data_IF_737741283889
#
_entry.id   IF_737741283889
#
_cell.length_a   1.000
_cell.length_b   1.000
_cell.length_c   1.000
_cell.angle_alpha   90.00
_cell.angle_beta   90.00
_cell.angle_gamma   90.00
#
_symmetry.space_group_name_H-M   'P 1'
#
loop_
_entity.id
_entity.type
_entity.pdbx_description
1 polymer ?
#
# COMPACT_ATOMS: atom_id res chain seq x y z
N UNK A 1 32.67 19.92 -40.01
CA UNK A 1 31.11 20.19 -40.23
C UNK A 1 30.25 19.36 -39.46
N UNK A 2 29.57 19.96 -38.40
CA UNK A 2 28.99 19.57 -37.59
C UNK A 2 27.65 18.50 -37.89
N UNK A 3 27.53 17.58 -37.62
CA UNK A 3 26.40 16.68 -37.31
C UNK A 3 25.00 17.14 -36.95
N UNK A 4 23.76 17.17 -37.83
CA UNK A 4 23.11 17.56 -37.94
C UNK A 4 22.49 16.77 -36.14
N UNK A 5 21.97 17.86 -35.46
CA UNK A 5 21.64 17.74 -34.10
C UNK A 5 19.64 16.91 -34.41
N UNK A 6 19.50 15.46 -33.88
CA UNK A 6 18.74 14.42 -33.66
C UNK A 6 17.71 15.47 -32.93
N UNK A 7 16.73 15.77 -33.29
CA UNK A 7 15.52 16.45 -32.77
C UNK A 7 14.86 15.12 -31.91
N UNK A 8 14.39 16.46 -30.66
CA UNK A 8 14.34 15.51 -29.13
C UNK A 8 12.86 14.79 -29.57
N UNK A 9 12.74 13.66 -28.91
CA UNK A 9 11.74 12.96 -28.88
C UNK A 9 10.41 14.14 -28.80
N UNK A 10 9.46 14.66 -29.96
CA UNK A 10 8.09 15.20 -29.28
C UNK A 10 7.63 14.56 -28.07
N UNK A 11 7.46 15.00 -27.31
CA UNK A 11 6.41 14.77 -25.98
C UNK A 11 4.96 13.93 -26.54
N UNK A 12 4.53 12.83 -26.61
CA UNK A 12 3.30 12.05 -27.32
C UNK A 12 2.67 12.73 -25.99
N UNK A 13 1.41 13.81 -26.84
CA UNK A 13 0.59 14.17 -26.47
C UNK A 13 -0.51 13.10 -25.92
N UNK A 14 -0.15 12.95 -24.25
CA UNK A 14 -0.75 11.53 -23.60
C UNK A 14 -2.02 12.40 -23.43
N UNK A 15 -3.36 11.92 -24.52
CA UNK A 15 -4.36 12.19 -24.52
C UNK A 15 -5.30 11.25 -23.11
N UNK A 16 -5.48 11.89 -22.30
CA UNK A 16 -5.80 11.39 -20.89
C UNK A 16 -7.60 11.58 -20.88
N UNK A 17 -8.21 10.17 -21.59
CA UNK A 17 -9.26 10.22 -21.58
C UNK A 17 -9.99 10.34 -20.17
N UNK A 18 -10.73 11.68 -19.68
CA UNK A 18 -11.72 11.22 -18.39
C UNK A 18 -12.90 10.45 -18.24
N UNK A 19 -12.93 10.47 -17.01
CA UNK A 19 -14.33 9.60 -17.20
C UNK A 19 -15.65 10.34 -18.05
N UNK A 20 -16.15 9.51 -18.44
CA UNK A 20 -17.48 10.46 -18.92
C UNK A 20 -18.69 10.35 -17.62
N UNK A 21 -19.57 11.25 -17.72
CA UNK A 21 -20.54 10.96 -16.91
C UNK A 21 -21.32 9.83 -17.28
N UNK A 22 -21.54 9.34 -18.02
CA UNK A 22 -22.21 8.39 -19.00
C UNK A 22 -21.52 7.23 -18.29
N UNK A 23 -20.14 6.88 -17.74
CA UNK A 23 -19.58 6.19 -17.19
C UNK A 23 -19.60 5.86 -15.68
N UNK A 24 -19.71 6.94 -15.05
CA UNK A 24 -20.01 7.09 -13.46
C UNK A 24 -20.48 5.92 -12.74
N UNK A 25 -22.02 5.35 -13.25
CA UNK A 25 -22.51 4.07 -12.72
C UNK A 25 -21.14 2.79 -12.65
N UNK A 26 -20.63 3.13 -13.88
CA UNK A 26 -19.80 1.66 -13.78
C UNK A 26 -18.56 1.66 -13.05
N UNK A 27 -18.18 2.56 -12.49
CA UNK A 27 -16.99 3.07 -11.80
C UNK A 27 -17.28 2.28 -10.15
N UNK A 28 -16.66 1.25 -9.89
CA UNK A 28 -16.56 0.70 -8.51
C UNK A 28 -14.88 0.58 -7.74
N UNK A 29 -15.70 0.32 -6.50
CA UNK A 29 -14.65 -0.13 -5.41
C UNK A 29 -14.08 -0.98 -6.45
N UNK A 30 -12.46 -1.30 -6.03
CA UNK A 30 -11.63 -2.01 -6.85
C UNK A 30 -10.89 -1.44 -8.13
N UNK A 31 -12.09 -0.73 -8.87
CA UNK A 31 -11.83 -0.03 -10.30
C UNK A 31 -10.12 0.72 -10.09
N UNK A 32 -9.28 0.14 -11.02
CA UNK A 32 -7.53 1.01 -11.16
C UNK A 32 -8.22 2.14 -12.37
N UNK A 33 -7.99 3.47 -12.39
CA UNK A 33 -7.85 4.71 -12.85
C UNK A 33 -6.33 4.94 -12.57
N UNK A 34 -6.39 6.09 -13.35
CA UNK A 34 -5.29 7.52 -13.52
C UNK A 34 -6.08 8.30 -13.11
N UNK A 35 -4.68 9.10 -12.45
CA UNK A 35 -4.91 10.30 -11.61
C UNK A 35 -4.11 11.53 -12.77
N UNK A 36 -4.83 12.41 -13.26
CA UNK A 36 -3.51 12.43 -14.21
C UNK A 36 -3.17 13.40 -13.96
N UNK A 37 -1.76 14.08 -14.41
CA UNK A 37 -1.29 15.47 -14.36
C UNK A 37 -2.40 16.60 -13.71
N UNK A 38 -2.05 16.90 -12.82
CA UNK A 38 -2.92 18.49 -12.19
C UNK A 38 -3.23 20.00 -13.42
N UNK A 39 -2.52 19.86 -14.63
CA UNK A 39 -2.80 20.78 -15.57
C UNK A 39 -4.07 20.14 -16.69
N UNK A 40 -4.30 19.15 -16.14
CA UNK A 40 -5.14 18.27 -16.91
C UNK A 40 -6.48 17.97 -16.08
N UNK A 41 -6.86 18.67 -15.05
CA UNK A 41 -8.02 18.13 -14.19
C UNK A 41 -8.83 19.40 -14.66
N UNK A 42 -10.05 18.85 -14.52
CA UNK A 42 -11.25 20.13 -14.65
C UNK A 42 -11.36 21.27 -13.85
N UNK A 43 -10.98 22.55 -13.88
CA UNK A 43 -11.10 24.10 -13.45
C UNK A 43 -12.09 23.50 -12.79
N UNK A 44 -12.40 24.05 -11.34
CA UNK A 44 -13.68 24.09 -10.37
C UNK A 44 -13.56 22.33 -9.70
N UNK A 45 -12.91 21.25 -10.36
CA UNK A 45 -13.61 19.97 -9.63
C UNK A 45 -12.24 20.08 -8.37
N UNK A 46 -13.32 19.13 -7.41
CA UNK A 46 -12.39 19.20 -6.09
C UNK A 46 -11.67 17.68 -5.80
N UNK A 47 -10.73 18.21 -5.27
CA UNK A 47 -9.64 17.54 -4.92
C UNK A 47 -9.31 17.18 -3.62
N UNK A 48 -9.07 16.65 -2.69
CA UNK A 48 -8.70 16.67 -1.50
C UNK A 48 -7.28 17.75 -0.72
N UNK A 49 -7.66 18.58 -0.20
CA UNK A 49 -6.51 19.43 0.23
C UNK A 49 -5.03 18.90 0.44
N UNK A 50 -4.74 17.66 1.20
CA UNK A 50 -3.57 16.90 1.39
C UNK A 50 -2.88 16.27 0.15
N UNK A 51 -3.85 16.61 -1.14
CA UNK A 51 -3.22 15.66 -2.20
C UNK A 51 -1.67 16.63 -2.73
N UNK A 52 -0.44 16.41 -2.39
CA UNK A 52 0.45 17.06 -2.79
C UNK A 52 0.61 16.85 -4.71
N UNK A 53 1.62 17.53 -4.97
CA UNK A 53 1.43 17.56 -6.34
C UNK A 53 2.49 16.61 -7.01
N UNK A 54 3.21 15.66 -6.00
CA UNK A 54 3.75 15.09 -5.98
C UNK A 54 3.04 13.57 -6.07
N UNK A 55 1.60 13.49 -5.85
CA UNK A 55 0.39 12.38 -5.96
C UNK A 55 -0.32 12.11 -7.43
N UNK A 56 -0.07 13.26 -8.09
CA UNK A 56 -0.82 13.42 -9.92
C UNK A 56 -0.11 12.85 -10.74
N UNK A 57 -0.14 12.19 -11.80
CA UNK A 57 0.59 11.62 -12.76
C UNK A 57 0.32 9.90 -12.43
N UNK A 58 -0.41 9.66 -11.39
CA UNK A 58 -0.03 8.23 -11.19
C UNK A 58 -1.56 7.39 -11.69
N UNK A 59 -1.52 6.38 -11.53
CA UNK A 59 -2.44 5.39 -11.49
C UNK A 59 -2.67 5.47 -9.93
N UNK A 60 -4.02 4.74 -10.00
CA UNK A 60 -4.68 4.86 -8.60
C UNK A 60 -5.84 3.55 -8.10
N UNK A 61 -5.80 3.67 -7.16
CA UNK A 61 -7.66 2.05 -7.23
C UNK A 61 -8.46 3.16 -5.89
N UNK A 62 -9.58 3.26 -6.67
CA UNK A 62 -10.78 3.41 -6.16
C UNK A 62 -10.81 1.99 -4.43
N UNK A 63 -10.75 3.01 -3.24
CA UNK A 63 -11.05 2.18 -2.25
C UNK A 63 -12.84 2.20 -1.69
N UNK A 64 -12.91 3.36 -2.04
CA UNK A 64 -14.91 3.90 -1.50
C UNK A 64 -14.98 4.23 -2.72
N UNK A 65 -16.48 4.65 -2.72
CA UNK A 65 -17.22 4.99 -3.83
C UNK A 65 -18.35 5.15 -3.73
N UNK A 66 -19.86 6.36 -3.50
CA UNK A 66 -21.17 6.10 -3.19
C UNK A 66 -21.44 4.64 -3.76
N UNK A 67 -23.00 4.29 -3.87
CA UNK A 67 -23.92 3.00 -4.01
C UNK A 67 -23.71 3.45 -5.68
N UNK A 68 -23.75 2.19 -6.18
CA UNK A 68 -23.64 2.38 -8.21
C UNK A 68 -24.96 3.08 -8.58
N UNK A 69 -26.16 3.28 -8.09
CA UNK A 69 -27.14 3.96 -8.28
C UNK A 69 -27.27 5.44 -8.02
N UNK A 70 -26.26 5.92 -7.28
CA UNK A 70 -26.31 7.33 -6.64
C UNK A 70 -24.74 7.56 -6.92
N UNK A 71 -24.03 7.37 -7.64
CA UNK A 71 -23.30 7.58 -8.08
C UNK A 71 -23.02 8.29 -9.46
N UNK A 72 -22.49 9.92 -9.48
CA UNK A 72 -22.48 10.69 -10.28
C UNK A 72 -21.22 11.51 -10.45
N UNK A 73 -21.21 11.95 -11.48
CA UNK A 73 -19.83 12.09 -12.03
C UNK A 73 -19.41 13.01 -10.89
N UNK A 74 -20.04 14.16 -10.56
CA UNK A 74 -19.22 15.11 -9.30
C UNK A 74 -19.20 14.31 -7.83
N UNK A 75 -19.59 12.78 -8.20
CA UNK A 75 -19.52 11.96 -6.50
C UNK A 75 -17.92 12.18 -6.10
N UNK A 76 -17.89 12.39 -4.59
CA UNK A 76 -16.49 12.42 -3.91
C UNK A 76 -16.05 10.50 -4.22
N UNK A 77 -15.23 9.83 -4.75
CA UNK A 77 -14.54 8.75 -4.15
C UNK A 77 -12.80 8.93 -3.87
N UNK A 78 -13.19 8.23 -2.69
CA UNK A 78 -11.75 7.66 -1.77
C UNK A 78 -10.85 6.58 -2.94
N UNK A 79 -9.50 7.08 -3.21
CA UNK A 79 -8.67 6.56 -3.79
C UNK A 79 -7.14 5.93 -3.23
N UNK A 80 -6.57 5.36 -3.61
CA UNK A 80 -5.16 5.08 -2.82
C UNK A 80 -4.58 5.17 -4.00
N UNK A 81 -3.27 5.76 -3.74
CA UNK A 81 -2.43 6.28 -4.79
C UNK A 81 -1.95 4.64 -5.22
N UNK A 82 -1.12 4.31 -6.57
CA UNK A 82 -0.50 3.42 -6.75
C UNK A 82 0.63 3.56 -6.90
N UNK A 83 1.86 2.74 -7.49
CA UNK A 83 3.62 2.96 -7.66
C UNK A 83 4.17 1.71 -8.59
N UNK A 84 4.87 1.81 -9.32
CA UNK A 84 5.75 1.33 -9.46
C UNK A 84 7.15 1.20 -9.36
N UNK A 85 7.25 1.94 -8.41
CA UNK A 85 9.32 2.58 -7.93
C UNK A 85 9.75 2.51 -9.08
N UNK A 86 9.43 2.84 -10.68
CA UNK A 86 10.23 3.19 -11.69
C UNK A 86 10.99 1.53 -12.00
N UNK A 87 9.77 0.62 -12.25
CA UNK A 87 10.28 -0.59 -12.31
C UNK A 87 10.76 -1.43 -11.39
N UNK A 88 11.35 -0.97 -10.32
CA UNK A 88 12.04 -1.63 -9.43
C UNK A 88 10.73 -2.51 -8.19
N UNK A 89 11.47 -3.83 -7.72
CA UNK A 89 10.79 -4.01 -6.44
C UNK A 89 10.52 -3.52 -5.67
N UNK A 90 9.58 -3.53 -4.04
CA UNK A 90 9.37 -2.51 -3.36
C UNK A 90 10.77 -2.85 -1.87
N UNK A 91 11.34 -4.27 -2.52
CA UNK A 91 12.44 -4.80 -1.88
C UNK A 91 13.51 -4.15 -2.11
N UNK A 92 14.06 -3.95 -3.67
CA UNK A 92 15.14 -3.58 -4.12
C UNK A 92 15.15 -2.38 -4.15
N UNK A 93 13.72 -1.04 -3.94
CA UNK A 93 13.55 0.20 -3.23
C UNK A 93 13.85 0.38 -1.64
N UNK A 94 13.54 -0.23 -0.99
CA UNK A 94 14.00 0.03 0.44
C UNK A 94 15.79 -0.35 0.86
N UNK A 95 16.13 -1.55 -0.12
CA UNK A 95 17.56 -1.52 0.20
C UNK A 95 18.64 -0.77 -0.35
N UNK A 96 17.99 -0.02 -1.25
CA UNK A 96 18.89 1.44 -1.72
C UNK A 96 18.63 2.86 -0.90
N UNK A 97 17.78 2.10 0.46
CA UNK A 97 17.99 3.07 1.38
C UNK A 97 18.33 2.61 2.49
N UNK A 98 19.21 1.49 2.55
CA UNK A 98 19.62 0.79 3.78
C UNK A 98 19.00 0.27 4.60
N UNK A 99 17.49 -0.37 4.40
CA UNK A 99 16.69 -1.38 4.98
C UNK A 99 16.05 -2.24 4.09
N UNK A 100 16.84 -3.54 4.81
CA UNK A 100 16.97 -4.96 4.57
C UNK A 100 16.15 -5.65 5.00
N UNK A 101 14.88 -6.99 3.84
CA UNK A 101 14.10 -7.25 4.70
C UNK A 101 14.18 -8.61 4.04
N UNK A 102 13.93 -10.05 4.27
CA UNK A 102 13.80 -11.33 4.08
C UNK A 102 13.32 -11.60 2.90
N UNK A 103 11.83 -11.12 2.74
CA UNK A 103 11.03 -11.25 1.42
C UNK A 103 10.72 -9.89 1.34
N UNK A 104 9.90 -9.70 -0.11
CA UNK A 104 9.35 -8.68 -0.81
C UNK A 104 8.14 -8.76 -0.43
N UNK A 105 7.19 -9.08 -0.01
CA UNK A 105 5.69 -9.75 0.91
C UNK A 105 6.16 -8.73 1.53
N UNK A 106 6.87 -8.93 2.59
CA UNK A 106 7.44 -8.49 4.25
C UNK A 106 7.67 -6.92 3.99
N UNK A 107 8.43 -6.84 2.81
CA UNK A 107 9.04 -5.09 2.53
C UNK A 107 7.77 -4.54 1.73
N UNK A 108 6.40 -4.86 0.82
CA UNK A 108 5.67 -4.52 0.92
C UNK A 108 4.73 -4.05 2.28
N UNK A 109 4.80 -4.93 2.86
CA UNK A 109 3.80 -5.05 3.90
C UNK A 109 4.13 -4.11 4.92
N UNK A 110 5.38 -3.51 5.44
CA UNK A 110 6.39 -2.77 6.22
C UNK A 110 6.25 -1.53 5.42
N UNK A 111 6.45 -1.32 4.28
CA UNK A 111 5.93 -0.14 3.83
C UNK A 111 4.77 0.17 3.55
N UNK A 112 3.92 -0.12 3.72
CA UNK A 112 2.44 -0.11 3.86
C UNK A 112 2.08 -0.16 2.00
N UNK A 113 2.27 -1.10 1.61
CA UNK A 113 2.20 -1.33 0.22
C UNK A 113 1.48 -2.59 -0.24
N UNK A 114 0.09 -2.83 -0.82
CA UNK A 114 -0.45 -4.17 -1.37
C UNK A 114 0.03 -4.68 -2.59
N UNK A 115 1.09 -5.62 -3.42
CA UNK A 115 1.25 -5.85 -4.27
C UNK A 115 0.30 -6.36 -5.37
N UNK A 116 0.11 -5.87 -6.62
CA UNK A 116 -1.12 -5.77 -7.55
C UNK A 116 -0.39 -6.84 -8.46
N UNK A 117 -0.94 -7.60 -9.10
CA UNK A 117 -0.87 -8.28 -10.28
C UNK A 117 -0.46 -8.02 -11.24
N UNK A 118 0.97 -8.54 -12.17
CA UNK A 118 1.33 -8.21 -13.47
C UNK A 118 1.38 -8.92 -14.33
N UNK A 119 1.18 -8.52 -15.66
CA UNK A 119 1.19 -9.65 -16.63
C UNK A 119 2.46 -10.23 -17.02
N UNK A 120 3.78 -9.51 -16.34
CA UNK A 120 5.12 -10.30 -16.74
C UNK A 120 5.21 -11.15 -15.47
N UNK A 121 4.21 -10.89 -14.09
CA UNK A 121 4.53 -11.68 -12.97
C UNK A 121 2.77 -12.48 -12.70
N UNK A 122 1.91 -13.21 -13.34
CA UNK A 122 0.81 -13.46 -12.86
C UNK A 122 0.88 -14.53 -12.01
N UNK A 123 2.03 -15.40 -11.63
CA UNK A 123 1.72 -16.61 -10.16
C UNK A 123 2.52 -15.74 -9.07
N UNK A 124 2.91 -14.22 -9.34
CA UNK A 124 3.31 -13.91 -7.74
C UNK A 124 2.21 -14.00 -6.30
N UNK A 125 3.08 -14.56 -5.27
CA UNK A 125 1.63 -14.72 -4.36
C UNK A 125 1.67 -13.51 -3.45
N UNK A 126 0.83 -13.43 -2.92
CA UNK A 126 -0.14 -12.18 -1.96
C UNK A 126 -0.52 -11.24 -2.88
N UNK A 127 -0.70 -10.97 -4.04
CA UNK A 127 -1.30 -10.12 -4.91
C UNK A 127 -2.62 -9.98 -4.46
N UNK A 128 -3.09 -8.34 -4.95
CA UNK A 128 -4.58 -7.77 -5.59
C UNK A 128 -4.27 -8.61 -7.11
N UNK A 129 -5.63 -9.61 -7.30
CA UNK A 129 -6.01 -9.68 -8.62
C UNK A 129 -7.35 -8.57 -9.27
N UNK A 130 -6.65 -8.74 -10.41
CA UNK A 130 -7.39 -8.37 -11.71
C UNK A 130 -8.63 -9.11 -11.83
N UNK A 131 -10.05 -8.67 -12.17
CA UNK A 131 -10.69 -9.97 -12.97
C UNK A 131 -10.00 -10.28 -14.81
N UNK A 132 -10.78 -11.08 -15.06
CA UNK A 132 -10.42 -11.58 -16.34
C UNK A 132 -9.11 -12.29 -16.34
N UNK A 133 -8.26 -12.43 -15.48
CA UNK A 133 -6.83 -12.90 -15.84
C UNK A 133 -5.91 -12.07 -16.01
N UNK A 134 -6.24 -10.40 -16.06
CA UNK A 134 -5.94 -9.37 -16.26
C UNK A 134 -4.32 -9.10 -15.30
N UNK A 135 -3.59 -8.49 -15.75
CA UNK A 135 -2.28 -7.82 -15.48
C UNK A 135 -2.18 -6.70 -15.88
N UNK A 136 -1.39 -5.71 -14.52
CA UNK A 136 -1.19 -4.26 -14.64
C UNK A 136 0.00 -4.65 -16.10
N UNK A 137 0.39 -3.58 -16.54
CA UNK A 137 1.24 -3.30 -17.59
C UNK A 137 2.56 -3.38 -17.52
N UNK A 138 2.97 -2.76 -16.36
CA UNK A 138 4.04 -2.33 -15.85
C UNK A 138 4.44 -3.71 -14.78
N UNK A 139 6.18 -3.52 -14.60
CA UNK A 139 6.46 -4.93 -13.83
C UNK A 139 6.25 -3.49 -12.06
N UNK A 140 6.11 -4.58 -11.74
CA UNK A 140 6.21 -4.56 -9.98
C UNK A 140 5.35 -3.41 -9.88
N UNK A 141 3.94 -3.54 -9.71
CA UNK A 141 2.98 -2.51 -9.25
C UNK A 141 2.17 -2.29 -8.09
N UNK A 142 2.28 -1.81 -7.13
CA UNK A 142 2.01 -1.41 -5.90
C UNK A 142 0.80 -0.34 -5.38
N UNK A 143 -0.23 -1.11 -4.57
CA UNK A 143 -1.24 0.24 -4.37
C UNK A 143 -0.93 0.82 -2.61
N UNK A 144 -0.46 2.02 -2.15
CA UNK A 144 -0.02 2.08 -0.99
C UNK A 144 -1.60 2.79 -0.09
N UNK A 145 -1.42 1.75 0.80
CA UNK A 145 -2.28 1.79 1.63
C UNK A 145 -2.42 2.74 2.93
N UNK A 146 -1.16 3.78 3.33
CA UNK A 146 -0.83 4.36 4.40
C UNK A 146 -2.13 5.84 4.32
N UNK A 147 -1.88 5.86 3.23
CA UNK A 147 -2.74 7.32 2.90
C UNK A 147 -3.87 6.95 1.79
N UNK A 148 -4.87 7.26 2.07
CA UNK A 148 -6.24 7.81 0.96
C UNK A 148 -6.77 9.32 0.75
N UNK A 149 -7.10 9.32 -0.08
CA UNK A 149 -7.56 10.92 -0.57
C UNK A 149 -8.93 10.71 -1.10
N UNK A 150 -9.45 12.07 -0.99
CA UNK A 150 -10.97 11.73 -1.60
C UNK A 150 -10.84 12.70 -2.74
N UNK A 151 -11.16 12.31 -3.93
CA UNK A 151 -11.14 13.43 -5.24
C UNK A 151 -12.64 13.17 -5.56
N UNK A 152 -13.29 13.98 -6.77
CA UNK A 152 -14.55 13.92 -7.55
C UNK A 152 -14.09 12.61 -8.67
N UNK A 153 -14.99 11.99 -8.94
CA UNK A 153 -14.60 10.59 -10.09
C UNK A 153 -14.30 11.36 -11.67
N UNK A 154 -14.76 12.73 -11.35
CA UNK A 154 -14.37 13.42 -13.07
C UNK A 154 -12.94 14.00 -13.06
N UNK A 155 -12.15 14.14 -12.02
CA UNK A 155 -10.56 14.19 -12.26
C UNK A 155 -10.05 13.16 -12.86
N UNK A 156 -10.78 11.66 -12.79
CA UNK A 156 -9.97 10.66 -13.03
C UNK A 156 -9.94 10.46 -14.31
N UNK A 157 -8.89 9.71 -15.22
CA UNK A 157 -8.93 9.39 -16.30
C UNK A 157 -9.03 7.65 -16.17
N UNK A 158 -9.07 7.05 -17.60
CA UNK A 158 -9.62 5.82 -17.63
C UNK A 158 -7.78 5.19 -17.77
N UNK A 159 -7.47 4.28 -16.99
CA UNK A 159 -6.45 3.98 -16.81
C UNK A 159 -6.31 3.00 -18.70
N UNK A 160 -4.82 3.23 -19.47
CA UNK A 160 -4.37 2.21 -20.21
C UNK A 160 -4.56 3.25 -21.54
N UNK A 161 -4.64 4.74 -21.26
CA UNK A 161 -5.06 5.82 -21.98
C UNK A 161 -6.03 5.75 -22.65
N UNK A 162 -7.31 5.48 -22.51
CA UNK A 162 -8.40 5.30 -23.41
C UNK A 162 -8.70 4.40 -24.20
N UNK A 163 -8.34 3.71 -24.74
CA UNK A 163 -8.13 2.29 -25.89
C UNK A 163 -9.11 1.49 -24.69
N UNK A 164 -9.13 1.61 -23.80
CA UNK A 164 -9.81 0.33 -22.90
C UNK A 164 -11.43 0.37 -21.92
N UNK A 165 -12.08 -0.13 -21.52
CA UNK A 165 -13.49 0.23 -20.87
C UNK A 165 -13.17 0.62 -19.66
N UNK A 166 -14.41 1.22 -18.74
CA UNK A 166 -14.25 2.24 -17.66
C UNK A 166 -13.30 1.12 -16.62
N UNK A 167 -14.00 -0.37 -16.06
CA UNK A 167 -13.89 -1.20 -15.21
C UNK A 167 -12.77 -2.37 -15.95
N UNK A 168 -12.42 -2.28 -17.25
CA UNK A 168 -11.20 -3.08 -17.58
C UNK A 168 -9.99 -3.10 -16.88
N UNK A 169 -9.72 -2.67 -15.76
CA UNK A 169 -8.64 -2.98 -14.88
C UNK A 169 -9.51 -2.97 -13.47
N UNK A 170 -10.39 -3.75 -13.14
CA UNK A 170 -11.21 -4.13 -12.04
C UNK A 170 -10.51 -4.97 -10.80
N UNK A 171 -10.14 -4.67 -9.94
CA UNK A 171 -9.95 -6.07 -8.92
C UNK A 171 -11.23 -6.80 -8.57
N UNK A 172 -10.38 -8.25 -8.84
CA UNK A 172 -11.61 -9.25 -7.99
C UNK A 172 -12.19 -8.82 -6.63
N UNK A 173 -13.82 -9.22 -6.26
CA UNK A 173 -14.31 -9.05 -5.55
C UNK A 173 -13.51 -9.38 -3.90
N UNK A 174 -12.82 -10.20 -3.91
CA UNK A 174 -11.70 -10.97 -2.98
C UNK A 174 -10.59 -9.76 -2.49
N UNK A 175 -9.99 -9.30 -3.70
CA UNK A 175 -8.79 -8.41 -3.91
C UNK A 175 -9.37 -7.22 -3.36
N UNK A 176 -10.16 -6.58 -3.83
CA UNK A 176 -11.28 -5.56 -3.07
C UNK A 176 -11.57 -4.96 -1.96
N UNK A 177 -12.01 -6.39 -1.31
CA UNK A 177 -12.10 -6.87 0.18
C UNK A 177 -10.95 -6.43 1.09
N UNK A 178 -9.80 -7.24 0.45
CA UNK A 178 -8.71 -7.02 1.03
C UNK A 178 -7.73 -5.64 0.82
N UNK A 179 -7.94 -4.86 -0.21
CA UNK A 179 -7.91 -3.73 -0.28
C UNK A 179 -8.40 -2.32 0.96
N UNK A 180 -9.28 -2.33 0.99
CA UNK A 180 -10.32 -2.02 1.98
C UNK A 180 -10.02 -2.06 3.14
N UNK A 181 -10.25 -3.44 3.86
CA UNK A 181 -9.92 -3.93 4.53
C UNK A 181 -8.72 -3.56 5.63
N UNK A 182 -7.30 -3.47 4.26
CA UNK A 182 -5.87 -3.23 4.89
C UNK A 182 -5.78 -1.56 4.71
N UNK A 183 -6.71 -0.80 4.38
CA UNK A 183 -6.76 0.60 4.77
C UNK A 183 -7.77 1.16 5.60
N UNK A 184 -8.44 0.26 5.60
CA UNK A 184 -8.98 0.41 7.33
C UNK A 184 -8.50 0.27 8.60
N UNK A 185 -7.66 -0.82 8.50
CA UNK A 185 -7.06 -1.30 9.81
C UNK A 185 -5.73 -0.51 10.56
N UNK A 186 -4.77 0.42 8.74
CA UNK A 186 -4.37 1.33 8.98
C UNK A 186 -4.40 2.18 9.83
N UNK A 187 -5.80 2.69 8.90
CA UNK A 187 -6.81 4.05 9.26
C UNK A 187 -7.07 4.05 11.22
N UNK A 188 -6.92 2.98 11.75
CA UNK A 188 -7.29 2.78 12.88
C UNK A 188 -6.24 2.33 13.85
N UNK A 189 -5.09 2.16 13.63
CA UNK A 189 -3.93 1.92 14.10
C UNK A 189 -3.40 3.45 14.25
N UNK A 190 -3.79 4.57 13.61
CA UNK A 190 -3.10 5.78 13.59
C UNK A 190 -3.75 6.41 14.73
N UNK A 191 -4.86 5.71 15.48
CA UNK A 191 -5.55 6.32 16.50
C UNK A 191 -5.11 5.99 17.91
N UNK A 192 -4.48 5.19 18.17
CA UNK A 192 -3.44 4.40 19.19
C UNK A 192 -1.87 4.65 19.42
N UNK A 193 -1.55 6.06 18.81
CA UNK A 193 -0.19 5.50 18.58
C UNK A 193 0.63 7.52 19.33
N UNK A 194 -0.43 8.06 20.04
CA UNK A 194 0.39 9.02 20.32
C UNK A 194 0.32 8.50 22.33
N UNK A 195 0.84 7.29 22.55
CA UNK A 195 1.25 7.39 24.03
C UNK A 195 2.39 8.41 23.99
N UNK A 196 2.36 9.27 24.81
CA UNK A 196 3.61 9.92 25.77
C UNK A 196 4.48 9.22 25.27
N UNK A 197 5.69 9.52 24.53
CA UNK A 197 7.23 9.09 25.18
C UNK A 197 7.24 10.38 26.13
N UNK A 198 7.53 9.59 27.53
CA UNK A 198 7.77 10.01 28.51
C UNK A 198 9.07 10.15 28.71
N UNK A 199 9.74 11.38 27.97
CA UNK A 199 11.31 11.60 28.45
C UNK A 199 11.93 11.80 29.49
N UNK A 200 12.09 10.56 30.46
CA UNK A 200 12.60 10.60 32.16
C UNK A 200 13.81 11.39 31.57
N UNK A 201 13.87 12.52 31.81
CA UNK A 201 15.56 13.29 31.80
C UNK A 201 15.61 13.03 33.15
N UNK A 202 16.39 12.33 33.41
CA UNK A 202 16.99 11.96 34.94
C UNK A 202 17.92 13.31 35.28
N UNK A 203 17.45 13.93 36.03
CA UNK A 203 18.29 15.51 36.61
C UNK A 203 19.17 15.10 38.22
N UNK A 204 20.26 14.70 37.92
CA UNK A 204 21.40 15.19 39.30
C UNK A 204 21.24 14.27 40.42
N UNK A 205 22.47 14.82 40.97
CA UNK A 205 23.07 14.23 42.56
C UNK A 205 23.67 12.96 42.26
N UNK A 206 24.90 12.63 42.79
CA UNK A 206 25.54 13.63 43.56
C UNK A 206 26.75 12.63 44.33
N UNK A 207 27.83 12.63 44.09
CA UNK A 207 29.21 12.66 45.34
C UNK A 207 29.45 10.86 45.76
N UNK A 208 30.15 10.22 46.02
CA UNK A 208 30.95 9.58 46.66
C UNK A 208 32.27 9.04 46.05
N UNK A 209 33.27 9.25 46.67
CA UNK A 209 34.97 9.04 46.63
C UNK A 209 35.42 7.81 46.74
N UNK A 210 36.38 7.27 46.31
CA UNK A 210 36.89 6.09 46.61
C UNK A 210 38.09 5.47 45.84
N UNK A 211 39.04 5.97 46.32
CA UNK A 211 40.47 5.66 45.75
C UNK A 211 40.89 3.94 45.77
N UNK A 212 41.23 3.78 44.68
CA UNK A 212 42.02 2.66 44.52
C UNK A 212 42.91 2.46 43.05
N UNK A 213 44.03 2.28 43.43
CA UNK A 213 45.48 1.65 42.37
C UNK A 213 45.32 0.44 41.76
N UNK A 214 45.78 0.73 40.62
CA UNK A 214 45.88 -0.87 39.97
C UNK A 214 46.95 -0.92 39.15
N UNK A 215 47.75 -1.03 38.80
CA UNK A 215 48.68 -0.75 36.95
C UNK A 215 48.61 -2.60 36.95
N UNK A 216 48.79 -2.70 35.68
CA UNK A 216 48.28 -3.64 35.00
C UNK A 216 48.33 -4.02 33.19
N UNK A 217 50.05 -3.76 32.99
CA UNK A 217 50.00 -4.24 31.63
C UNK A 217 49.56 -5.43 30.83
N UNK A 218 48.89 -5.95 29.65
CA UNK A 218 49.49 -6.70 28.78
C UNK A 218 48.47 -6.99 27.37
N UNK A 219 48.72 -6.33 26.25
CA UNK A 219 48.88 -7.71 24.97
C UNK A 219 47.31 -8.42 24.76
N UNK A 220 46.66 -8.56 23.79
CA UNK A 220 46.43 -8.76 22.63
C UNK A 220 45.63 -10.51 23.25
N UNK A 221 44.99 -10.32 21.70
CA UNK A 221 44.16 -11.85 21.10
C UNK A 221 42.49 -12.15 20.70
N UNK A 222 42.22 -11.72 19.38
CA UNK A 222 41.44 -12.92 19.22
C UNK A 222 39.86 -13.18 19.61
N UNK A 223 39.08 -12.18 18.82
CA UNK A 223 37.98 -13.18 18.08
C UNK A 223 37.69 -14.28 18.75
N UNK A 224 36.12 -14.15 18.86
CA UNK A 224 34.65 -15.06 19.02
C UNK A 224 33.52 -14.66 18.76
N UNK A 225 32.93 -15.17 17.77
CA UNK A 225 31.40 -15.31 17.59
C UNK A 225 30.89 -15.93 19.27
N UNK A 226 29.55 -15.11 19.46
CA UNK A 226 28.73 -15.60 20.30
C UNK A 226 27.30 -14.91 19.93
N UNK A 227 26.75 -16.10 19.08
CA UNK A 227 25.33 -15.88 18.90
C UNK A 227 24.97 -15.89 20.40
N UNK A 228 23.68 -14.36 20.59
CA UNK A 228 22.40 -14.38 20.96
C UNK A 228 21.11 -15.15 20.78
N UNK A 229 20.85 -15.97 20.98
CA UNK A 229 19.95 -16.80 20.76
C UNK A 229 18.99 -16.43 21.78
N UNK A 230 18.19 -15.23 21.26
CA UNK A 230 16.68 -15.03 22.17
C UNK A 230 15.40 -16.08 22.23
N UNK A 231 16.02 -16.86 23.32
CA UNK A 231 14.73 -17.33 23.55
C UNK A 231 13.18 -16.86 24.27
N UNK A 232 12.39 -17.01 23.13
CA UNK A 232 11.00 -16.74 23.43
C UNK A 232 9.85 -17.33 24.06
N UNK A 233 9.73 -17.62 25.28
CA UNK A 233 8.59 -18.53 25.68
C UNK A 233 7.59 -17.78 25.96
N UNK A 234 6.39 -18.54 24.72
CA UNK A 234 5.40 -18.48 24.66
C UNK A 234 4.74 -19.07 25.49
N UNK A 235 3.79 -18.71 26.96
CA UNK A 235 2.92 -19.49 27.46
C UNK A 235 2.08 -19.74 26.88
N UNK A 236 1.48 -20.83 26.66
CA UNK A 236 -0.22 -21.68 26.07
C UNK A 236 -0.86 -21.35 27.16
N UNK A 237 -2.31 -20.84 27.12
CA UNK A 237 -3.30 -20.44 27.67
C UNK A 237 -3.95 -22.26 27.39
N UNK A 238 -4.42 -22.75 28.37
CA UNK A 238 -4.93 -24.47 27.86
C UNK A 238 -6.60 -23.69 27.86
N UNK A 239 -6.80 -24.64 26.44
CA UNK A 239 -8.25 -25.06 26.23
C UNK A 239 -8.83 -25.99 27.34
N UNK A 240 -9.80 -25.79 28.08
CA UNK A 240 -11.14 -26.23 28.51
C UNK A 240 -12.41 -26.35 28.10
N UNK A 241 -12.91 -27.14 27.24
CA UNK A 241 -13.79 -28.68 26.87
C UNK A 241 -15.25 -28.44 27.82
N UNK A 242 -15.97 -28.40 27.23
CA UNK A 242 -17.71 -28.52 27.15
C UNK A 242 -18.17 -28.87 25.84
N UNK A 243 -18.23 -30.40 26.15
CA UNK A 243 -19.33 -31.41 25.26
C UNK A 243 -20.28 -31.24 25.63
N UNK A 244 -21.26 -31.98 25.35
CA UNK A 244 -22.60 -32.13 25.62
C UNK A 244 -23.81 -31.98 24.92
N UNK A 245 -24.00 -33.79 23.75
CA UNK A 245 -24.81 -34.02 22.71
C UNK A 245 -26.29 -33.64 23.74
N UNK A 246 -27.58 -33.84 22.60
CA UNK A 246 -28.57 -34.54 22.93
C UNK A 246 -29.10 -34.42 21.31
N UNK A 247 -29.58 -35.74 21.42
CA UNK A 247 -30.69 -36.20 20.27
C UNK A 247 -31.83 -35.47 19.74
N UNK A 248 -32.46 -35.95 18.50
CA UNK A 248 -33.98 -36.44 18.27
C UNK A 248 -34.27 -35.14 17.27
N UNK A 249 -34.33 -35.34 15.60
CA UNK A 249 -35.64 -37.06 15.50
C UNK A 249 -35.87 -36.62 14.24
N UNK A 250 -36.00 -37.43 13.70
CA UNK A 250 -36.75 -37.81 12.35
C UNK A 250 -38.08 -37.58 12.45
N UNK A 251 -38.91 -36.59 11.29
CA UNK A 251 -40.08 -37.20 10.61
C UNK A 251 -40.01 -36.75 9.31
N UNK A 252 -40.30 -37.90 8.63
CA UNK A 252 -41.12 -38.09 6.93
C UNK A 252 -42.67 -37.15 6.62
N UNK A 253 -42.68 -37.16 5.27
CA UNK A 253 -44.45 -36.34 5.07
C UNK A 253 -44.87 -35.48 5.21
N UNK A 254 -45.54 -34.32 4.39
CA UNK A 254 -46.43 -34.62 3.50
C UNK A 254 -45.91 -34.10 2.17
#
# INVERSE_FOLDING_TARGET
MPAPHKPAATATMTNFRLVAEAEAPRVLAGTIMFLPPRDKIPKGAWTDPELLDGAFNHPVAIVSCPQPKEIQHTSHVEIAIMTSFHGSTVKAHLASKGIHTASGTLAAERSGHLRVVTASKPHAKDVLKLRDGKGMKRDSCYVGIRRTYGVELRVLALYGFGREEVDAYRLTAHATRKLVESVRVRAKGKGMGMGKVKVKIGKGGGEGEGEGEGEGKKKGGKEKKLVGSVKVRVKRVKSVKGGGEKKGSTKKEV
#
